data_IF_536377189042
#
_entry.id   IF_536377189042
#
_cell.length_a   1.000
_cell.length_b   1.000
_cell.length_c   1.000
_cell.angle_alpha   90.00
_cell.angle_beta   90.00
_cell.angle_gamma   90.00
#
_symmetry.space_group_name_H-M   'P 1'
#
loop_
_entity.id
_entity.type
_entity.pdbx_description
1 polymer ?
#
# COMPACT_ATOMS: atom_id res chain seq x y z
N UNK A 1 -9.01 -12.19 -1.89
CA UNK A 1 -8.70 -12.81 -0.75
C UNK A 1 -7.62 -11.79 -0.13
N UNK A 2 -6.50 -11.29 1.03
CA UNK A 2 -5.89 -10.36 1.27
C UNK A 2 -5.59 -10.86 3.02
N UNK A 3 -4.54 -10.90 3.02
CA UNK A 3 -3.87 -11.18 4.72
C UNK A 3 -4.11 -9.74 5.82
N UNK A 4 -4.24 -10.03 6.84
CA UNK A 4 -4.17 -9.26 7.59
C UNK A 4 -3.08 -8.39 7.64
N UNK A 5 -2.44 -8.32 6.90
CA UNK A 5 -1.30 -7.17 7.04
C UNK A 5 -1.21 -6.67 5.19
N UNK A 6 -2.24 -6.61 5.06
CA UNK A 6 -3.17 -6.23 4.00
C UNK A 6 -2.34 -6.35 2.57
N UNK A 7 -1.47 -7.37 2.58
CA UNK A 7 -1.15 -8.37 1.05
C UNK A 7 -1.63 -8.44 0.53
N UNK A 8 -2.00 -8.39 -1.26
CA UNK A 8 -2.90 -9.22 -1.81
C UNK A 8 -2.21 -10.28 -2.19
N UNK A 9 -3.27 -11.25 -2.33
CA UNK A 9 -2.98 -12.49 -2.65
C UNK A 9 -1.83 -12.95 -3.99
N UNK A 10 -0.70 -13.32 -3.87
CA UNK A 10 -0.24 -13.60 -4.88
C UNK A 10 0.97 -14.27 -4.90
N UNK A 11 2.15 -14.26 -5.55
CA UNK A 11 3.55 -14.83 -5.73
C UNK A 11 4.81 -14.51 -5.52
N UNK A 12 5.75 -14.50 -4.45
CA UNK A 12 6.98 -13.81 -4.55
C UNK A 12 7.75 -14.64 -5.46
N UNK A 13 7.98 -13.68 -6.94
CA UNK A 13 9.17 -14.28 -7.64
C UNK A 13 10.53 -13.89 -7.77
N UNK A 14 11.38 -14.62 -7.48
CA UNK A 14 12.70 -14.74 -7.05
C UNK A 14 13.82 -14.99 -8.98
N UNK A 15 14.53 -13.53 -9.16
CA UNK A 15 15.14 -14.18 -10.31
C UNK A 15 16.92 -13.72 -9.56
N UNK A 16 17.77 -14.81 -10.64
CA UNK A 16 19.15 -14.09 -10.62
C UNK A 16 18.98 -13.58 -12.09
N UNK A 17 20.12 -12.36 -12.06
CA UNK A 17 20.57 -11.67 -12.94
C UNK A 17 21.55 -11.60 -13.08
N UNK A 18 22.72 -11.44 -13.53
CA UNK A 18 24.03 -11.03 -13.71
C UNK A 18 24.43 -11.54 -12.61
N UNK A 19 24.85 -12.27 -11.64
CA UNK A 19 25.32 -12.92 -10.41
C UNK A 19 24.48 -11.93 -9.00
N UNK A 20 23.35 -11.35 -9.16
CA UNK A 20 22.58 -11.19 -8.23
C UNK A 20 20.97 -11.12 -8.35
N UNK A 21 20.97 -11.66 -7.19
CA UNK A 21 19.58 -11.64 -6.29
C UNK A 21 18.96 -10.57 -6.86
N UNK A 22 17.52 -10.93 -7.63
CA UNK A 22 16.63 -9.76 -7.52
C UNK A 22 15.01 -10.63 -7.03
N UNK A 23 14.18 -9.78 -6.59
CA UNK A 23 12.84 -10.74 -6.09
C UNK A 23 11.77 -9.09 -6.53
N UNK A 24 10.46 -9.53 -6.53
CA UNK A 24 9.17 -9.14 -6.48
C UNK A 24 8.04 -9.42 -6.01
N UNK A 25 7.01 -9.07 -5.35
CA UNK A 25 5.61 -9.76 -5.15
C UNK A 25 4.92 -9.27 -6.40
N UNK A 26 3.96 -10.50 -6.72
CA UNK A 26 3.24 -10.26 -8.32
C UNK A 26 1.66 -10.78 -7.91
N UNK A 27 1.03 -9.38 -7.63
CA UNK A 27 -0.63 -9.90 -7.06
C UNK A 27 -1.27 -10.90 -8.39
N UNK A 28 -1.81 -11.83 -7.89
CA UNK A 28 -2.99 -12.82 -9.21
C UNK A 28 -3.64 -11.73 -9.51
N UNK A 29 -3.56 -11.96 -10.82
CA UNK A 29 -4.74 -11.14 -12.24
C UNK A 29 -4.15 -10.08 -12.38
N UNK A 30 -3.11 -9.49 -11.60
CA UNK A 30 -2.46 -7.85 -12.15
C UNK A 30 -1.07 -8.04 -12.73
N UNK A 31 -0.56 -7.11 -13.74
CA UNK A 31 0.67 -6.57 -13.96
C UNK A 31 2.08 -7.02 -12.83
N UNK A 32 3.21 -6.76 -12.91
CA UNK A 32 4.62 -6.69 -12.81
C UNK A 32 4.69 -5.52 -11.65
N UNK A 33 4.36 -4.12 -12.63
CA UNK A 33 4.18 -2.76 -12.12
C UNK A 33 3.34 -2.76 -11.54
N UNK A 34 2.26 -2.95 -11.19
CA UNK A 34 1.21 -2.75 -9.94
C UNK A 34 1.51 -3.08 -8.86
N UNK A 35 2.53 -2.31 -7.87
CA UNK A 35 3.13 -2.52 -6.89
C UNK A 35 2.45 -1.24 -5.73
N UNK A 36 1.81 -0.51 -5.87
CA UNK A 36 1.44 0.13 -5.35
C UNK A 36 -0.16 0.18 -5.15
N UNK A 37 -0.92 0.64 -4.01
CA UNK A 37 -2.09 0.45 -3.93
C UNK A 37 -2.82 1.88 -3.42
N UNK A 38 -3.43 2.99 -3.72
CA UNK A 38 -3.35 4.44 -3.18
C UNK A 38 -5.00 4.14 -2.72
N UNK A 39 -5.25 4.87 -1.93
CA UNK A 39 -6.17 5.25 -0.88
C UNK A 39 -6.47 6.80 -0.78
N UNK A 40 -7.21 7.98 -1.93
CA UNK A 40 -7.79 9.04 -1.65
C UNK A 40 -7.99 9.74 -0.22
N UNK A 41 -8.10 10.67 -0.30
CA UNK A 41 -8.20 11.59 0.69
C UNK A 41 -9.91 10.84 1.49
N UNK A 42 -9.98 10.95 2.19
CA UNK A 42 -11.66 10.04 3.16
C UNK A 42 -11.46 8.71 3.43
N UNK A 43 -10.46 7.84 2.58
CA UNK A 43 -10.85 6.63 2.79
C UNK A 43 -10.44 5.89 3.62
N UNK A 44 -8.84 6.40 4.40
CA UNK A 44 -8.69 5.69 5.56
C UNK A 44 -8.90 6.54 6.83
N UNK A 45 -9.64 6.12 8.27
CA UNK A 45 -10.22 6.84 8.83
C UNK A 45 -9.30 7.69 9.65
N UNK A 46 -8.41 7.23 10.31
CA UNK A 46 -7.48 8.11 11.01
C UNK A 46 -6.98 9.34 10.08
N UNK A 47 -6.45 8.68 9.04
CA UNK A 47 -5.90 9.83 7.88
C UNK A 47 -6.86 10.19 7.07
N UNK A 48 -8.29 10.86 7.35
CA UNK A 48 -9.22 11.47 6.18
C UNK A 48 -8.49 12.82 5.71
N UNK A 49 -7.56 13.47 5.82
CA UNK A 49 -7.13 14.37 5.20
C UNK A 49 -5.65 14.01 4.62
N UNK A 50 -5.53 12.92 4.19
CA UNK A 50 -4.15 12.43 3.49
C UNK A 50 -4.92 11.65 2.53
N UNK A 51 -3.83 11.50 1.36
CA UNK A 51 -3.75 10.11 0.67
C UNK A 51 -2.84 9.13 1.32
N UNK A 52 -3.43 7.79 1.14
CA UNK A 52 -2.37 6.94 1.83
C UNK A 52 -2.08 5.90 0.62
N UNK A 53 -1.17 5.40 1.01
CA UNK A 53 -0.24 4.14 -0.25
C UNK A 53 -0.07 3.34 0.74
N UNK A 54 -0.23 2.22 0.01
CA UNK A 54 0.44 0.76 0.55
C UNK A 54 0.93 0.34 -0.79
N UNK A 55 2.47 0.39 -0.11
CA UNK A 55 3.85 -0.54 -1.22
C UNK A 55 3.57 -2.41 -1.18
N UNK A 56 2.98 -2.91 -1.74
CA UNK A 56 3.33 -4.45 -2.17
C UNK A 56 4.66 -5.04 -2.22
N UNK A 57 5.11 -5.55 -0.97
CA UNK A 57 6.35 -6.24 -1.64
C UNK A 57 7.16 -5.64 -0.85
N UNK A 58 6.59 -4.71 0.51
CA UNK A 58 7.66 -3.84 0.62
C UNK A 58 8.94 -4.35 1.55
N UNK A 59 10.11 -3.20 1.45
CA UNK A 59 11.09 -3.54 2.35
C UNK A 59 11.50 -2.04 2.35
N UNK A 60 12.40 -2.43 3.53
CA UNK A 60 13.26 -0.82 3.64
C UNK A 60 14.04 0.11 3.24
N UNK A 61 14.44 -0.43 2.17
CA UNK A 61 14.68 0.69 0.63
C UNK A 61 14.01 1.05 -0.15
N UNK A 62 12.93 0.82 0.19
CA UNK A 62 11.89 1.53 -0.97
C UNK A 62 11.77 3.13 -0.26
N UNK A 63 11.49 3.97 -1.43
CA UNK A 63 11.24 5.28 -1.22
C UNK A 63 10.33 5.65 -2.42
N UNK A 64 9.78 6.72 -1.47
CA UNK A 64 8.24 7.61 -2.26
C UNK A 64 8.59 8.71 -2.14
N UNK A 65 7.87 9.31 -3.44
CA UNK A 65 7.91 10.76 -3.59
C UNK A 65 6.64 11.52 -4.43
N UNK A 66 5.89 12.35 -4.31
CA UNK A 66 4.78 12.60 -4.75
C UNK A 66 4.72 13.90 -5.74
N UNK A 67 3.46 14.16 -6.49
CA UNK A 67 3.51 15.44 -6.95
C UNK A 67 2.32 15.97 -6.62
N UNK A 68 1.84 17.33 -6.83
CA UNK A 68 1.02 17.70 -6.85
C UNK A 68 0.36 18.90 -7.74
N UNK A 69 -0.77 18.54 -8.46
CA UNK A 69 -0.70 19.47 -10.02
C UNK A 69 0.79 19.61 -10.92
N UNK A 70 1.30 18.86 -10.78
CA UNK A 70 2.76 18.51 -11.58
C UNK A 70 3.70 18.82 -11.15
N UNK A 71 3.45 19.37 -9.76
CA UNK A 71 4.88 20.30 -8.79
C UNK A 71 5.33 19.41 -7.59
N UNK A 72 6.63 18.68 -7.71
CA UNK A 72 7.51 17.93 -6.84
C UNK A 72 7.45 18.54 -5.42
N UNK A 73 6.26 17.97 -4.59
CA UNK A 73 6.07 18.03 -2.89
C UNK A 73 7.29 17.14 -2.35
N UNK A 74 8.21 16.43 -2.77
CA UNK A 74 9.02 15.40 -2.24
C UNK A 74 8.75 14.26 -1.44
N UNK A 75 9.35 13.75 -0.65
CA UNK A 75 9.53 12.52 -0.34
C UNK A 75 7.99 12.64 0.85
N UNK A 76 7.17 11.41 0.46
CA UNK A 76 5.67 11.03 1.49
C UNK A 76 6.59 10.63 2.98
N UNK A 77 5.85 10.86 3.73
CA UNK A 77 6.04 10.32 5.16
C UNK A 77 5.67 8.72 5.14
N UNK A 78 6.20 7.90 6.27
CA UNK A 78 5.97 6.40 6.23
C UNK A 78 5.00 6.44 7.14
N UNK A 79 4.02 5.61 7.55
CA UNK A 79 3.14 5.05 8.68
C UNK A 79 3.33 3.97 9.19
N UNK A 80 2.23 3.78 10.24
CA UNK A 80 2.43 2.33 10.76
C UNK A 80 0.64 2.14 11.04
N UNK A 81 0.11 1.47 10.29
CA UNK A 81 -1.36 1.25 10.23
C UNK A 81 -1.74 0.15 10.31
N UNK A 82 -3.17 -0.45 10.70
CA UNK A 82 -3.94 -1.56 10.41
C UNK A 82 -4.17 -1.18 8.97
N UNK A 83 -4.19 -2.24 8.14
CA UNK A 83 -4.72 -2.31 6.26
C UNK A 83 -5.52 -1.42 6.63
N UNK A 84 -6.53 -0.77 5.51
CA UNK A 84 -7.49 -0.40 5.59
C UNK A 84 -8.85 -0.86 4.80
N UNK A 85 -8.21 -1.95 3.60
CA UNK A 85 -8.93 -2.74 2.75
C UNK A 85 -9.63 -3.71 4.07
N UNK A 86 -8.24 -4.67 4.71
CA UNK A 86 -9.04 -5.78 5.41
C UNK A 86 -9.88 -5.35 6.77
N UNK A 87 -9.28 -4.19 7.41
CA UNK A 87 -10.37 -3.18 8.17
C UNK A 87 -11.90 -3.02 7.71
N UNK A 88 -11.56 -2.76 6.50
CA UNK A 88 -13.03 -2.27 5.76
C UNK A 88 -13.98 -3.84 5.88
N UNK A 89 -13.09 -5.14 5.11
CA UNK A 89 -14.12 -6.15 5.16
C UNK A 89 -14.13 -6.60 6.53
N UNK A 90 -13.37 -6.30 7.71
CA UNK A 90 -13.55 -6.86 9.01
C UNK A 90 -14.95 -6.31 9.73
N UNK A 91 -15.12 -5.00 9.50
CA UNK A 91 -15.86 -4.33 10.00
C UNK A 91 -17.44 -4.41 9.27
N UNK A 92 -17.38 -4.77 7.77
CA UNK A 92 -18.79 -4.29 7.53
C UNK A 92 -19.30 -5.88 6.31
N UNK A 93 -17.98 -6.63 6.22
CA UNK A 93 -18.51 -7.69 5.11
C UNK A 93 -18.74 -9.02 6.44
N UNK A 94 -17.79 -9.01 7.44
CA UNK A 94 -17.65 -10.00 8.39
C UNK A 94 -18.70 -10.20 9.09
N UNK A 95 -19.18 -11.79 9.24
CA UNK A 95 -20.35 -12.06 10.65
C UNK A 95 -19.66 -12.60 12.01
N UNK A 96 -19.33 -11.00 12.37
CA UNK A 96 -19.06 -11.10 14.07
C UNK A 96 -19.86 -12.32 15.06
N UNK A 97 -21.15 -12.87 14.46
CA UNK A 97 -21.53 -13.84 14.98
C UNK A 97 -20.61 -15.10 15.24
N UNK A 98 -20.40 -15.03 14.34
CA UNK A 98 -18.80 -16.41 14.44
C UNK A 98 -17.61 -16.00 14.84
N UNK A 99 -17.40 -17.07 15.90
CA UNK A 99 -16.30 -17.06 16.67
C UNK A 99 -15.00 -16.76 15.92
N UNK A 100 -14.55 -17.26 14.77
CA UNK A 100 -13.53 -16.85 14.04
C UNK A 100 -13.52 -15.86 13.54
N UNK A 101 -14.47 -14.94 13.19
CA UNK A 101 -14.57 -13.95 12.28
C UNK A 101 -14.03 -12.63 13.34
N UNK A 102 -14.14 -12.82 14.56
CA UNK A 102 -13.75 -12.19 16.10
C UNK A 102 -12.39 -12.51 16.02
N UNK A 103 -11.95 -13.82 15.68
CA UNK A 103 -10.46 -13.95 15.78
C UNK A 103 -9.48 -13.24 14.68
N UNK A 104 -10.32 -13.35 13.70
CA UNK A 104 -9.67 -12.17 12.84
C UNK A 104 -9.39 -10.89 13.30
N UNK A 105 -10.15 -10.01 13.62
CA UNK A 105 -10.34 -8.85 13.90
C UNK A 105 -9.51 -8.55 14.89
N UNK A 106 -9.24 -9.60 16.57
CA UNK A 106 -7.75 -9.41 16.85
C UNK A 106 -6.62 -10.19 16.40
N UNK A 107 -6.83 -10.33 15.35
CA UNK A 107 -5.47 -10.90 14.56
C UNK A 107 -4.57 -9.49 13.83
N UNK A 108 -5.46 -8.30 13.66
CA UNK A 108 -5.33 -7.26 12.73
C UNK A 108 -3.70 -6.77 13.78
N UNK A 109 -2.71 -6.51 13.18
CA UNK A 109 -1.75 -5.72 13.28
C UNK A 109 -1.28 -4.39 12.78
N UNK A 110 -0.84 -3.19 13.06
CA UNK A 110 0.04 -2.42 12.21
C UNK A 110 1.02 -2.68 11.44
N UNK A 111 1.29 -2.25 10.61
CA UNK A 111 2.19 -2.40 9.60
C UNK A 111 2.96 -1.24 9.09
N UNK A 112 3.97 -1.14 8.45
CA UNK A 112 4.90 -0.33 7.93
C UNK A 112 5.50 -0.02 6.60
N UNK A 113 4.50 -0.77 5.81
CA UNK A 113 4.49 -0.72 4.34
C UNK A 113 3.42 0.31 4.05
N UNK A 114 3.13 1.34 4.22
CA UNK A 114 2.19 2.15 4.11
C UNK A 114 3.07 3.94 4.13
N UNK A 115 2.21 4.83 2.89
CA UNK A 115 2.97 6.43 3.31
C UNK A 115 1.89 7.23 3.16
N UNK A 116 2.00 8.39 3.48
CA UNK A 116 1.21 9.44 3.16
C UNK A 116 2.00 10.81 2.77
N UNK A 117 1.02 11.34 2.05
CA UNK A 117 1.17 12.76 1.69
C UNK A 117 -0.49 13.65 2.44
N UNK A 118 -0.05 14.84 2.33
CA UNK A 118 -0.93 15.84 2.47
C UNK A 118 -1.54 16.55 1.46
N UNK A 119 -2.22 16.52 0.70
CA UNK A 119 -2.54 17.87 -0.59
C UNK A 119 -3.21 18.90 0.04
N UNK A 120 -3.31 19.92 -0.91
CA UNK A 120 -4.21 21.08 -0.56
C UNK A 120 -5.29 20.88 -0.88
N UNK A 121 -5.77 19.90 -1.62
CA UNK A 121 -7.48 20.15 -2.11
C UNK A 121 -7.86 18.14 -2.33
N UNK A 122 -9.00 18.20 -2.13
CA UNK A 122 -9.44 16.70 -2.27
C UNK A 122 -9.81 16.75 -3.99
N UNK A 123 -9.42 17.75 -4.58
CA UNK A 123 -9.44 17.88 -6.27
C UNK A 123 -8.07 18.25 -6.92
N UNK A 124 -7.04 17.62 -5.94
CA UNK A 124 -5.64 18.06 -6.68
C UNK A 124 -5.17 16.61 -7.60
N UNK A 125 -4.99 16.80 -8.53
CA UNK A 125 -4.08 15.41 -9.49
C UNK A 125 -2.69 15.34 -8.35
N UNK A 126 -2.82 14.01 -7.69
CA UNK A 126 -1.51 14.02 -6.78
C UNK A 126 -0.93 12.08 -7.74
N UNK A 127 0.14 12.03 -8.34
CA UNK A 127 1.05 11.21 -8.65
C UNK A 127 2.09 11.17 -7.50
N UNK A 128 2.38 9.70 -7.45
CA UNK A 128 2.84 9.56 -6.51
C UNK A 128 3.67 8.02 -7.09
N UNK A 129 5.36 8.18 -6.88
CA UNK A 129 6.30 7.91 -7.61
C UNK A 129 6.93 6.82 -6.52
N UNK A 130 7.51 5.73 -6.51
CA UNK A 130 8.41 4.72 -5.66
C UNK A 130 9.21 4.16 -6.25
N UNK A 131 10.35 3.81 -5.79
CA UNK A 131 11.70 3.77 -6.28
C UNK A 131 12.01 2.41 -5.28
N UNK A 132 12.09 1.18 -5.73
CA UNK A 132 12.40 0.31 -4.87
C UNK A 132 14.11 -0.34 -5.04
N UNK A 133 14.52 -1.27 -4.20
CA UNK A 133 15.80 -1.48 -3.96
C UNK A 133 16.94 -1.66 -5.15
N UNK A 134 16.05 -1.89 -5.99
CA UNK A 134 16.93 -2.53 -7.22
C UNK A 134 16.47 -1.27 -8.50
N UNK A 135 16.33 0.09 -8.10
CA UNK A 135 16.24 0.90 -8.54
C UNK A 135 14.77 1.18 -10.15
N UNK A 136 13.98 -0.24 -9.49
CA UNK A 136 12.67 0.01 -10.69
C UNK A 136 11.71 0.65 -9.85
N UNK A 137 11.14 2.12 -10.93
CA UNK A 137 10.39 3.02 -10.35
C UNK A 137 8.76 2.32 -10.67
N UNK A 138 7.90 2.85 -9.61
CA UNK A 138 6.44 2.11 -9.90
C UNK A 138 5.75 4.20 -9.66
N UNK A 139 4.53 4.04 -10.55
CA UNK A 139 3.56 5.27 -10.00
C UNK A 139 1.96 4.51 -10.01
N UNK A 140 1.77 5.67 -9.42
CA UNK A 140 0.19 5.84 -9.20
C UNK A 140 -0.39 6.98 -9.65
N UNK A 141 -1.42 7.76 -10.31
CA UNK A 141 -2.62 8.63 -9.99
C UNK A 141 -3.67 8.57 -9.42
N UNK A 142 -3.98 9.65 -8.76
CA UNK A 142 -5.43 9.57 -7.92
C UNK A 142 -5.85 11.16 -8.61
#
# INVERSE_FOLDING_TARGET
>A
PICSDGTPLGVFCIEERDSEWRWHHRILGKGAEEQLVAYPMGRVKEHEEYVVVKVVGWDDKWQLSWSENGIDMGAMEQIEILDPDYMYYVENEADYRKKYMRRLYRSARPHRHYYRCKPTSQNSEITITATDRFGREFSVEI
#
